data_IF_471727718576
#
_entry.id   IF_471727718576
#
_cell.length_a   1.000
_cell.length_b   1.000
_cell.length_c   1.000
_cell.angle_alpha   90.00
_cell.angle_beta   90.00
_cell.angle_gamma   90.00
#
_symmetry.space_group_name_H-M   'P 1'
#
loop_
_entity.id
_entity.type
_entity.pdbx_description
1 polymer ?
#
# COMPACT_ATOMS: atom_id res chain seq x y z
N UNK A 1 4.84 -32.56 -5.16
CA UNK A 1 4.19 -32.48 -3.57
C UNK A 1 4.10 -30.78 -3.40
N UNK A 2 3.15 -30.42 -3.05
CA UNK A 2 2.68 -29.19 -2.72
C UNK A 2 3.27 -28.99 -0.84
N UNK A 3 4.46 -27.83 -0.66
CA UNK A 3 4.59 -27.27 0.41
C UNK A 3 3.03 -26.61 0.64
N UNK A 4 2.05 -26.86 1.45
CA UNK A 4 1.50 -25.83 2.31
C UNK A 4 1.98 -25.12 3.12
N UNK A 5 2.80 -24.12 2.50
CA UNK A 5 3.08 -23.20 3.75
C UNK A 5 1.73 -22.95 4.51
N UNK A 6 2.24 -23.33 6.41
CA UNK A 6 1.50 -22.82 7.39
C UNK A 6 1.07 -21.50 7.90
N UNK A 7 -0.16 -21.60 7.93
CA UNK A 7 -1.15 -20.26 8.29
C UNK A 7 -0.81 -19.59 9.62
N UNK A 8 0.56 -19.70 10.00
CA UNK A 8 1.21 -19.53 11.55
C UNK A 8 2.23 -18.46 11.15
N UNK A 9 2.45 -17.94 10.12
CA UNK A 9 3.78 -16.38 10.36
C UNK A 9 2.80 -15.67 10.53
N UNK A 10 2.95 -14.58 11.39
CA UNK A 10 2.23 -12.91 11.79
C UNK A 10 2.35 -12.22 10.55
N UNK A 11 1.67 -11.80 9.51
CA UNK A 11 2.30 -10.30 8.81
C UNK A 11 2.96 -9.35 9.20
N UNK A 12 3.95 -9.30 8.18
CA UNK A 12 5.49 -8.10 7.99
C UNK A 12 4.69 -6.65 8.55
N UNK A 13 4.94 -5.84 9.76
CA UNK A 13 4.55 -5.06 9.96
C UNK A 13 5.76 -4.11 9.90
N UNK A 14 5.80 -3.31 9.54
CA UNK A 14 6.85 -2.18 8.77
C UNK A 14 6.93 -1.32 10.14
N UNK A 15 8.53 -0.83 10.63
CA UNK A 15 8.54 -0.27 12.09
C UNK A 15 8.18 0.86 12.34
N UNK A 16 7.47 1.62 10.98
CA UNK A 16 7.32 3.33 11.07
C UNK A 16 5.26 3.30 11.72
N UNK A 17 4.80 1.85 11.26
CA UNK A 17 3.47 1.03 11.56
C UNK A 17 3.42 0.57 12.89
N UNK A 18 4.34 0.78 13.85
CA UNK A 18 4.03 0.10 15.39
C UNK A 18 3.91 0.89 16.22
N UNK A 19 2.77 0.56 17.04
CA UNK A 19 2.82 1.71 17.97
C UNK A 19 1.30 2.24 17.16
N UNK A 20 1.17 2.63 16.61
CA UNK A 20 -0.14 3.08 15.64
C UNK A 20 -1.82 2.33 15.42
N UNK A 21 -2.74 2.87 15.26
CA UNK A 21 -4.20 2.30 15.50
C UNK A 21 -4.06 0.29 14.08
N UNK A 22 -2.95 0.87 13.16
CA UNK A 22 -2.66 -0.19 12.01
C UNK A 22 -2.06 -0.93 12.57
N UNK A 23 -1.41 -1.08 13.72
CA UNK A 23 -0.64 -2.52 14.54
C UNK A 23 -1.98 -3.19 15.30
N UNK A 24 -2.82 -2.81 15.51
CA UNK A 24 -4.00 -3.47 16.33
C UNK A 24 -4.29 -4.44 15.30
N UNK A 25 -4.68 -3.97 13.97
CA UNK A 25 -5.63 -4.70 12.65
C UNK A 25 -4.64 -5.89 12.02
N UNK A 26 -3.39 -5.62 12.05
CA UNK A 26 -1.82 -6.75 12.15
C UNK A 26 -1.67 -7.64 12.88
N UNK A 27 -2.75 -7.53 14.10
CA UNK A 27 -2.30 -8.35 15.26
C UNK A 27 -4.33 -9.14 15.35
N UNK A 28 -4.81 -8.49 14.36
CA UNK A 28 -6.53 -9.40 14.39
C UNK A 28 -6.21 -10.79 13.72
N UNK A 29 -7.16 -11.43 13.92
CA UNK A 29 -7.80 -12.52 13.09
C UNK A 29 -8.00 -12.40 11.54
N UNK A 30 -7.99 -11.30 11.17
CA UNK A 30 -8.40 -11.24 10.14
C UNK A 30 -6.80 -9.66 9.52
N UNK A 31 -5.64 -10.03 9.46
CA UNK A 31 -4.46 -8.78 9.26
C UNK A 31 -4.50 -8.39 7.64
N UNK A 32 -3.66 -7.22 7.57
CA UNK A 32 -3.71 -6.65 6.90
C UNK A 32 -2.73 -7.15 6.26
N UNK A 33 -2.51 -7.84 4.59
CA UNK A 33 -1.55 -8.20 4.07
C UNK A 33 -1.00 -7.01 3.44
N UNK A 34 0.29 -6.32 4.11
CA UNK A 34 1.07 -5.28 3.10
C UNK A 34 1.93 -5.96 1.86
N UNK A 35 2.03 -4.97 0.88
CA UNK A 35 2.93 -5.63 0.07
C UNK A 35 4.41 -5.89 0.89
N UNK A 36 4.98 -7.37 0.29
CA UNK A 36 6.59 -7.44 0.93
C UNK A 36 7.42 -7.95 -0.05
N UNK A 37 7.10 -8.01 -1.26
CA UNK A 37 7.71 -8.51 -2.53
C UNK A 37 7.21 -8.13 -3.96
N UNK A 38 7.89 -8.08 -5.10
CA UNK A 38 7.61 -8.26 -6.36
C UNK A 38 6.86 -9.50 -6.88
N UNK A 39 6.34 -9.95 -7.46
CA UNK A 39 5.53 -10.82 -8.20
C UNK A 39 5.14 -10.82 -9.68
N UNK A 40 6.11 -12.36 -10.12
CA UNK A 40 6.74 -12.91 -11.60
C UNK A 40 4.95 -13.04 -12.06
N UNK A 41 4.23 -12.27 -13.04
CA UNK A 41 3.12 -12.90 -13.47
C UNK A 41 3.31 -12.99 -14.72
N UNK A 42 4.27 -13.82 -15.40
CA UNK A 42 5.07 -14.18 -16.64
C UNK A 42 5.45 -12.61 -17.37
N UNK A 43 6.25 -11.48 -17.16
CA UNK A 43 6.92 -10.16 -17.98
C UNK A 43 7.90 -11.06 -19.02
N UNK A 44 7.68 -10.59 -19.81
CA UNK A 44 8.50 -10.49 -21.07
C UNK A 44 10.03 -9.89 -20.76
N UNK A 45 10.45 -9.43 -20.06
CA UNK A 45 11.35 -8.41 -20.05
C UNK A 45 12.12 -7.92 -18.72
N UNK A 46 11.07 -7.99 -17.77
CA UNK A 46 11.60 -7.89 -16.37
C UNK A 46 11.86 -8.95 -15.66
N UNK A 47 12.60 -9.36 -15.05
CA UNK A 47 13.21 -10.67 -14.19
C UNK A 47 13.17 -9.86 -12.11
N UNK A 48 12.43 -10.54 -11.35
CA UNK A 48 12.52 -10.78 -10.40
C UNK A 48 13.92 -11.45 -9.41
N UNK A 49 14.71 -10.91 -9.11
CA UNK A 49 15.77 -11.64 -8.36
C UNK A 49 16.14 -11.58 -6.73
N UNK A 50 16.68 -12.27 -6.33
CA UNK A 50 17.21 -12.20 -4.54
C UNK A 50 15.37 -11.85 -3.62
N UNK A 51 15.18 -12.95 -3.51
CA UNK A 51 13.91 -13.08 -2.93
C UNK A 51 12.85 -11.77 -3.18
N UNK A 52 12.80 -11.84 -4.88
CA UNK A 52 11.92 -11.07 -5.28
C UNK A 52 11.98 -9.31 -4.77
N UNK A 53 12.90 -8.88 -4.27
CA UNK A 53 13.43 -7.67 -4.09
C UNK A 53 13.96 -6.93 -5.03
N UNK A 54 15.07 -7.67 -5.40
CA UNK A 54 15.42 -6.98 -7.04
C UNK A 54 14.92 -7.10 -8.14
N UNK A 55 14.78 -6.61 -8.71
CA UNK A 55 14.55 -6.17 -10.46
C UNK A 55 15.37 -6.29 -11.60
N UNK A 56 15.74 -6.28 -12.60
CA UNK A 56 16.47 -6.31 -13.31
C UNK A 56 15.91 -6.39 -15.09
N UNK A 57 16.02 -5.49 -15.77
CA UNK A 57 15.64 -5.24 -16.87
C UNK A 57 16.56 -6.58 -18.17
N UNK A 58 16.05 -7.30 -18.38
CA UNK A 58 16.36 -8.36 -19.65
C UNK A 58 15.94 -8.12 -20.99
N UNK A 59 15.39 -7.22 -21.19
CA UNK A 59 14.73 -7.27 -22.88
C UNK A 59 15.85 -6.13 -23.84
N UNK A 60 15.31 -6.34 -25.21
CA UNK A 60 16.33 -5.77 -25.97
C UNK A 60 16.55 -4.36 -25.59
N UNK A 61 15.60 -3.61 -25.58
CA UNK A 61 15.90 -2.37 -25.32
C UNK A 61 15.98 -1.59 -26.43
N UNK A 62 15.38 -1.85 -27.58
CA UNK A 62 15.20 -1.11 -28.96
C UNK A 62 14.75 -0.56 -28.99
N UNK A 63 13.15 0.30 -28.53
CA UNK A 63 12.26 1.43 -28.78
C UNK A 63 11.32 1.00 -27.47
N UNK A 64 10.40 2.38 -27.11
CA UNK A 64 9.31 1.93 -25.83
C UNK A 64 8.41 1.35 -25.93
N UNK A 65 7.79 0.36 -27.03
CA UNK A 65 7.20 -0.93 -26.87
C UNK A 65 7.68 -2.32 -25.67
N UNK A 66 9.15 -1.83 -25.85
CA UNK A 66 9.83 -2.91 -24.74
C UNK A 66 9.83 -2.40 -23.26
N UNK A 67 9.47 -1.42 -23.35
CA UNK A 67 9.06 -1.48 -21.76
C UNK A 67 8.33 -1.98 -21.00
N UNK A 68 8.42 -2.24 -20.05
CA UNK A 68 7.79 -3.29 -18.74
C UNK A 68 7.82 -3.06 -18.08
N UNK A 69 6.64 -2.90 -16.55
CA UNK A 69 6.50 -2.82 -15.53
C UNK A 69 6.05 -3.95 -14.93
N UNK A 70 6.83 -4.72 -13.49
CA UNK A 70 5.87 -5.02 -12.21
C UNK A 70 5.45 -4.94 -10.93
N UNK A 71 4.43 -5.47 -11.00
CA UNK A 71 3.46 -5.23 -9.42
C UNK A 71 4.25 -6.09 -7.98
N UNK A 72 3.76 -5.25 -6.80
CA UNK A 72 4.22 -6.27 -5.88
C UNK A 72 3.01 -7.29 -5.83
N UNK A 73 3.78 -8.40 -4.58
CA UNK A 73 2.52 -9.59 -4.31
C UNK A 73 1.03 -9.47 -3.56
N UNK A 74 0.88 -8.18 -3.09
CA UNK A 74 -0.54 -7.01 -2.35
C UNK A 74 -0.94 -5.93 -2.96
N UNK A 75 -1.72 -5.46 -3.16
CA UNK A 75 -2.01 -3.67 -2.99
C UNK A 75 -1.90 -3.17 -1.56
N UNK A 76 -1.52 -1.74 -1.56
CA UNK A 76 -1.26 -1.24 -0.17
C UNK A 76 -2.86 -1.28 0.39
N UNK A 77 -3.44 -1.61 1.24
CA UNK A 77 -4.55 -1.68 2.14
C UNK A 77 -4.94 -0.22 2.53
N UNK A 78 -6.23 0.01 1.77
CA UNK A 78 -6.87 1.35 2.15
C UNK A 78 -6.91 1.59 3.95
N UNK A 79 -6.96 0.73 4.42
CA UNK A 79 -6.89 0.61 5.80
C UNK A 79 -5.56 1.39 6.64
N UNK A 80 -4.50 1.12 5.90
CA UNK A 80 -3.33 1.22 6.23
C UNK A 80 -3.09 2.31 6.79
N UNK A 81 -3.81 2.97 6.12
CA UNK A 81 -3.76 5.07 6.06
C UNK A 81 -2.23 5.89 5.37
N UNK A 82 -0.97 5.14 6.07
CA UNK A 82 0.26 5.36 5.58
C UNK A 82 1.18 4.20 5.09
N UNK A 83 1.44 4.66 3.64
CA UNK A 83 2.64 3.35 2.99
C UNK A 83 3.45 3.84 2.26
N UNK A 84 4.71 3.55 2.80
CA UNK A 84 6.26 3.75 2.55
C UNK A 84 7.23 2.57 1.77
N UNK A 85 7.65 3.18 0.87
CA UNK A 85 8.69 1.76 0.08
C UNK A 85 9.70 3.07 -0.57
N UNK A 86 11.24 2.46 -0.21
CA UNK A 86 12.11 2.74 -0.83
C UNK A 86 12.57 1.93 -2.61
N UNK A 87 13.30 2.45 -3.15
CA UNK A 87 13.41 2.00 -4.32
C UNK A 87 15.05 2.38 -4.72
N UNK A 88 16.54 1.43 -4.27
CA UNK A 88 17.52 1.96 -4.58
C UNK A 88 17.64 1.51 -5.97
N UNK A 89 18.59 2.49 -6.67
CA UNK A 89 18.86 2.38 -8.39
C UNK A 89 20.06 1.92 -8.64
N UNK A 90 20.63 0.33 -8.54
CA UNK A 90 21.57 -0.70 -8.26
C UNK A 90 22.41 -0.05 -9.55
N UNK A 91 21.89 0.07 -10.60
CA UNK A 91 22.52 0.06 -12.04
C UNK A 91 21.30 0.72 -13.01
N UNK A 92 21.79 1.98 -13.29
CA UNK A 92 21.14 2.65 -14.51
C UNK A 92 20.38 2.11 -15.69
N UNK A 93 21.83 1.14 -16.05
CA UNK A 93 21.38 0.80 -17.19
C UNK A 93 22.57 1.85 -18.69
N UNK A 94 21.52 1.94 -19.81
CA UNK A 94 22.32 2.35 -21.27
C UNK A 94 21.94 4.01 -20.63
N UNK A 95 20.21 3.65 -20.09
CA UNK A 95 19.54 5.29 -19.87
C UNK A 95 19.10 5.27 -18.70
N UNK A 96 18.78 4.96 -18.27
CA UNK A 96 18.07 5.02 -16.83
C UNK A 96 16.75 5.25 -16.90
N UNK A 97 15.89 4.88 -17.83
CA UNK A 97 14.44 4.67 -17.99
C UNK A 97 13.70 4.00 -16.96
N UNK A 98 13.71 4.40 -15.49
CA UNK A 98 13.37 3.74 -14.71
C UNK A 98 12.17 4.50 -14.06
N UNK A 99 10.99 3.48 -13.76
CA UNK A 99 9.87 4.35 -13.27
C UNK A 99 9.77 3.74 -11.94
N UNK A 100 9.08 4.73 -11.36
CA UNK A 100 8.83 4.02 -9.59
C UNK A 100 7.36 5.04 -9.32
N UNK A 101 6.61 4.19 -8.70
CA UNK A 101 5.48 4.69 -8.23
C UNK A 101 4.20 3.50 -8.30
N UNK A 102 2.98 3.83 -8.56
CA UNK A 102 2.02 3.10 -7.83
C UNK A 102 0.85 2.45 -9.26
N UNK A 103 0.39 1.02 -9.66
CA UNK A 103 -0.70 1.08 -10.43
C UNK A 103 -1.73 0.54 -9.18
N UNK A 104 -3.09 1.19 -10.35
CA UNK A 104 -4.76 0.38 -9.66
C UNK A 104 -5.11 -0.68 -10.45
N UNK A 105 -5.16 -0.83 -12.02
CA UNK A 105 -4.82 -2.06 -12.57
C UNK A 105 -3.59 -3.02 -13.22
N UNK A 106 -3.39 -4.00 -12.93
CA UNK A 106 -2.39 -4.56 -13.51
C UNK A 106 -2.23 -5.36 -14.50
N UNK A 107 -3.71 -4.94 -15.93
CA UNK A 107 -3.48 -5.14 -17.07
C UNK A 107 -2.72 -4.03 -17.61
N UNK A 108 -2.13 -2.85 -16.99
CA UNK A 108 -1.47 -2.06 -17.55
C UNK A 108 0.13 -1.82 -16.86
N UNK A 109 0.66 -2.92 -17.13
CA UNK A 109 2.19 -3.07 -16.97
C UNK A 109 3.01 -3.34 -17.85
N UNK A 110 2.35 -2.72 -18.91
CA UNK A 110 3.34 -2.39 -20.57
C UNK A 110 3.96 -0.96 -21.03
N UNK A 111 3.34 -0.11 -19.99
CA UNK A 111 4.20 0.99 -19.74
C UNK A 111 5.02 1.37 -18.09
N UNK A 112 5.16 2.72 -18.12
CA UNK A 112 6.50 3.24 -17.12
C UNK A 112 4.86 3.96 -16.17
N UNK A 113 5.51 3.47 -14.92
CA UNK A 113 4.55 4.70 -14.11
C UNK A 113 4.43 6.03 -14.44
N UNK A 114 3.22 6.38 -14.49
CA UNK A 114 2.89 7.87 -14.78
C UNK A 114 2.50 8.32 -16.14
N UNK A 115 2.89 7.50 -17.10
CA UNK A 115 2.33 7.55 -18.66
C UNK A 115 1.29 7.51 -18.91
N UNK A 116 0.52 7.26 -18.17
CA UNK A 116 -1.01 7.27 -18.34
C UNK A 116 -2.03 8.08 -17.26
N UNK A 117 -3.31 8.54 -17.35
CA UNK A 117 -3.99 8.99 -16.80
C UNK A 117 -4.76 7.73 -15.39
N UNK A 118 -4.18 8.26 -14.14
CA UNK A 118 -5.15 7.53 -12.80
C UNK A 118 -3.64 6.99 -11.79
N UNK A 119 -2.70 8.12 -11.78
CA UNK A 119 -1.67 8.48 -10.51
C UNK A 119 -2.12 9.49 -10.03
N UNK A 120 -2.06 9.65 -8.39
CA UNK A 120 -3.12 10.74 -7.47
C UNK A 120 -2.25 10.98 -6.42
N UNK A 121 -2.59 12.30 -5.48
CA UNK A 121 -2.85 12.22 -3.99
C UNK A 121 -2.96 14.05 -3.67
N UNK A 122 -3.79 14.39 -2.53
CA UNK A 122 -4.59 15.56 -2.31
C UNK A 122 -4.29 16.59 -1.03
N UNK A 123 -5.11 17.22 -0.09
CA UNK A 123 -4.97 18.43 0.65
C UNK A 123 -5.57 18.78 1.49
N UNK A 124 -6.48 17.63 2.19
CA UNK A 124 -6.80 17.33 4.08
C UNK A 124 -8.56 18.01 3.68
N UNK A 125 -9.48 18.59 2.79
CA UNK A 125 -10.25 19.35 2.81
C UNK A 125 -11.66 18.34 2.57
N UNK A 126 -11.25 17.52 1.42
CA UNK A 126 -11.78 16.60 0.27
C UNK A 126 -11.93 15.18 0.50
N UNK A 127 -10.89 14.34 0.69
CA UNK A 127 -11.63 13.18 0.95
C UNK A 127 -10.12 12.34 0.09
N UNK A 128 -9.04 13.23 0.05
CA UNK A 128 -8.81 12.10 -1.43
C UNK A 128 -7.13 11.42 -0.93
N UNK A 129 -6.78 10.50 -0.84
CA UNK A 129 -4.99 9.53 -0.72
C UNK A 129 -3.87 10.43 -0.99
N UNK A 130 -3.00 10.74 -0.47
CA UNK A 130 -1.65 11.05 -0.83
C UNK A 130 -0.56 10.01 -1.49
N UNK A 131 0.14 10.77 -2.45
CA UNK A 131 1.46 10.04 -2.75
C UNK A 131 2.82 11.31 -2.67
N UNK A 132 3.79 11.09 -2.06
CA UNK A 132 4.41 11.96 -2.75
C UNK A 132 6.12 11.17 -2.37
N UNK A 133 7.16 11.98 -3.42
CA UNK A 133 8.63 10.96 -3.77
C UNK A 133 9.48 11.76 -2.54
N UNK A 134 10.21 10.71 -2.29
CA UNK A 134 11.32 11.13 -1.89
C UNK A 134 12.37 11.02 -2.67
N UNK A 135 14.16 11.66 -2.59
CA UNK A 135 15.05 11.30 -3.38
C UNK A 135 16.14 11.31 -2.41
N UNK A 136 17.06 10.58 -2.21
CA UNK A 136 18.40 10.31 -0.80
C UNK A 136 17.54 11.15 0.81
N UNK A 137 16.59 10.48 1.17
CA UNK A 137 16.21 11.19 1.98
C UNK A 137 15.07 12.62 2.09
N UNK A 138 15.28 13.06 1.21
CA UNK A 138 14.57 14.24 1.15
C UNK A 138 13.35 14.21 0.58
N UNK A 139 12.18 14.59 0.97
CA UNK A 139 11.03 14.58 0.52
C UNK A 139 10.59 15.94 -0.83
N UNK A 140 9.78 15.12 -1.64
CA UNK A 140 10.10 16.31 -2.69
C UNK A 140 9.08 16.87 -2.81
N UNK A 141 7.61 16.66 -2.13
CA UNK A 141 6.04 17.00 -2.27
C UNK A 141 5.49 16.02 -2.74
N UNK A 142 3.69 16.86 -2.78
CA UNK A 142 3.07 15.64 -3.28
C UNK A 142 2.75 15.73 -4.92
N UNK A 143 2.39 14.51 -5.37
CA UNK A 143 3.11 14.34 -6.89
C UNK A 143 1.74 14.18 -7.43
N UNK A 144 0.34 14.43 -7.37
CA UNK A 144 -0.61 14.41 -8.05
C UNK A 144 -2.09 14.90 -7.63
N UNK A 145 -3.60 14.10 -7.27
CA UNK A 145 -4.75 14.39 -6.51
C UNK A 145 -5.44 12.79 -6.71
N UNK A 146 -6.54 12.17 -5.48
CA UNK A 146 -6.47 10.70 -5.40
C UNK A 146 -7.60 10.04 -4.81
N UNK A 147 -8.39 8.77 -5.41
CA UNK A 147 -9.41 8.47 -4.69
C UNK A 147 -9.40 7.68 -3.59
N UNK A 148 -10.17 7.59 -3.42
CA UNK A 148 -10.26 6.68 -1.28
C UNK A 148 -10.30 5.10 -1.71
N UNK A 149 -11.05 4.83 -2.76
CA UNK A 149 -11.57 3.69 -2.33
C UNK A 149 -10.46 2.47 -3.31
N UNK A 150 -9.53 3.36 -3.81
CA UNK A 150 -8.36 2.35 -4.86
C UNK A 150 -7.46 1.66 -3.94
N UNK A 151 -7.51 0.72 -4.38
CA UNK A 151 -6.31 -0.67 -4.06
C UNK A 151 -5.61 0.01 -5.08
N UNK A 152 -3.80 0.08 -4.15
CA UNK A 152 -2.46 0.87 -5.45
C UNK A 152 -1.27 -0.67 -4.92
N UNK A 153 -0.84 -0.91 -5.99
CA UNK A 153 0.43 -1.97 -6.51
C UNK A 153 1.32 -1.21 -6.18
N UNK A 154 2.19 -1.51 -5.16
CA UNK A 154 3.68 -0.68 -5.92
C UNK A 154 4.53 -1.24 -7.10
N UNK A 155 4.53 -0.77 -7.74
CA UNK A 155 5.17 -0.56 -9.33
C UNK A 155 6.56 -0.18 -9.10
N UNK A 156 7.47 -1.20 -10.52
CA UNK A 156 8.62 -0.56 -11.20
C UNK A 156 8.65 -1.25 -12.44
N UNK A 157 8.86 0.13 -13.42
CA UNK A 157 8.74 -0.13 -14.95
C UNK A 157 10.31 0.21 -15.64
N UNK A 158 10.98 -0.68 -16.28
CA UNK A 158 12.12 -0.41 -16.65
C UNK A 158 11.80 -0.45 -18.25
N UNK A 159 12.80 -0.38 -19.12
CA UNK A 159 13.16 -0.07 -20.76
C UNK A 159 14.67 -0.16 -21.07
N UNK A 160 15.51 -0.03 -21.02
CA UNK A 160 16.59 -0.27 -21.18
C UNK A 160 17.79 -1.25 -20.34
N UNK A 161 18.82 -1.78 -21.33
CA UNK A 161 19.50 -2.59 -20.40
C UNK A 161 20.03 -2.37 -19.45
N UNK A 162 21.00 -3.51 -18.48
CA UNK A 162 21.29 -3.01 -17.45
C UNK A 162 20.52 -2.39 -16.37
N UNK A 163 19.30 -1.75 -16.43
CA UNK A 163 18.38 -1.32 -15.47
C UNK A 163 18.41 -2.45 -14.01
N UNK A 164 18.67 -2.31 -13.21
CA UNK A 164 18.66 -2.57 -11.97
C UNK A 164 18.44 -2.06 -10.98
N UNK A 165 17.20 -2.81 -10.27
CA UNK A 165 16.96 -1.88 -9.01
C UNK A 165 16.46 -2.78 -7.78
N UNK A 166 16.74 -2.51 -6.52
CA UNK A 166 16.27 -2.88 -5.13
C UNK A 166 15.11 -2.81 -4.52
N UNK A 167 13.96 -3.24 -4.41
CA UNK A 167 13.18 -2.37 -2.86
C UNK A 167 13.43 -2.74 -1.90
N UNK A 168 13.05 -1.90 -0.81
CA UNK A 168 12.85 -1.96 0.36
C UNK A 168 11.55 -1.68 0.74
N UNK A 169 10.47 -2.68 1.23
CA UNK A 169 9.16 -2.93 1.81
C UNK A 169 9.07 -2.74 3.02
N UNK A 170 10.09 -2.32 4.03
CA UNK A 170 10.93 -1.87 5.32
C UNK A 170 11.17 -3.14 6.15
N UNK A 171 11.97 -3.58 5.59
CA UNK A 171 12.56 -4.84 6.23
C UNK A 171 14.16 -4.18 6.12
N UNK A 172 14.40 -3.70 5.54
CA UNK A 172 15.78 -2.54 5.63
C UNK A 172 15.59 -0.98 6.44
N UNK A 173 16.46 -0.33 7.35
CA UNK A 173 16.29 0.54 7.69
C UNK A 173 16.04 2.05 6.28
N UNK A 174 14.95 2.72 6.32
CA UNK A 174 14.88 3.71 5.06
C UNK A 174 16.25 4.61 5.08
N UNK A 175 16.46 5.27 4.01
CA UNK A 175 16.87 7.09 4.10
C UNK A 175 15.98 8.18 4.11
N UNK A 176 15.02 8.06 4.24
CA UNK A 176 13.75 9.31 4.43
C UNK A 176 13.22 8.74 5.97
N UNK A 177 13.41 9.76 6.94
CA UNK A 177 12.51 9.69 8.14
C UNK A 177 11.14 9.21 8.54
N UNK A 178 11.03 8.18 7.51
CA UNK A 178 9.39 8.05 7.65
C UNK A 178 8.91 7.46 9.11
N UNK A 179 9.59 7.55 10.11
CA UNK A 179 9.51 7.15 11.31
C UNK A 179 9.06 7.94 11.69
N UNK A 180 9.87 8.96 11.93
CA UNK A 180 9.36 10.39 12.28
C UNK A 180 8.13 10.97 12.04
N UNK A 181 8.01 10.72 10.71
CA UNK A 181 6.54 11.08 9.63
C UNK A 181 5.45 10.76 10.04
N UNK A 182 5.90 9.23 9.95
CA UNK A 182 4.47 8.63 10.56
C UNK A 182 4.04 8.77 12.06
N UNK A 183 4.66 9.34 12.96
CA UNK A 183 4.45 9.42 14.24
C UNK A 183 3.95 11.01 14.29
N UNK A 184 4.44 11.76 13.58
CA UNK A 184 3.81 13.21 13.52
C UNK A 184 2.30 12.87 12.55
N UNK A 185 2.15 12.23 11.34
CA UNK A 185 0.95 11.43 11.06
C UNK A 185 -0.09 11.12 11.50
N UNK A 186 0.04 10.18 12.36
CA UNK A 186 -0.87 9.56 13.54
C UNK A 186 -0.93 9.76 14.76
N UNK A 187 0.00 11.11 15.20
CA UNK A 187 -0.79 11.75 16.22
C UNK A 187 -1.68 13.15 15.61
N UNK A 188 -2.12 13.35 14.38
CA UNK A 188 -3.37 14.02 14.07
C UNK A 188 -4.67 13.77 14.72
N UNK A 189 -5.51 14.52 15.33
CA UNK A 189 -6.95 14.05 16.01
C UNK A 189 -7.96 13.10 14.91
N UNK A 190 -7.62 13.84 13.55
CA UNK A 190 -8.52 13.39 12.08
C UNK A 190 -8.01 11.44 11.93
N UNK A 191 -6.82 11.32 11.63
CA UNK A 191 -6.39 10.15 11.74
C UNK A 191 -6.14 8.70 12.69
N UNK A 192 -6.31 9.87 13.88
CA UNK A 192 -6.31 8.90 15.12
C UNK A 192 -7.81 8.57 15.24
N UNK A 193 -8.61 9.46 14.78
CA UNK A 193 -10.41 9.22 14.55
C UNK A 193 -10.74 8.04 13.28
N UNK A 194 -10.52 8.69 12.31
CA UNK A 194 -10.21 7.16 11.01
C UNK A 194 -9.97 6.18 10.97
N UNK A 195 -8.51 5.99 11.83
CA UNK A 195 -8.38 4.61 12.57
C UNK A 195 -8.84 3.55 13.40
N UNK A 196 -9.91 4.43 14.35
CA UNK A 196 -10.63 3.83 15.49
C UNK A 196 -11.60 3.26 14.65
N UNK A 197 -11.93 4.43 13.50
CA UNK A 197 -13.49 4.12 13.11
C UNK A 197 -13.13 2.66 11.95
N UNK A 198 -11.77 2.54 11.57
CA UNK A 198 -11.51 1.23 10.28
C UNK A 198 -11.42 -0.16 11.64
N UNK A 199 -10.88 0.02 12.74
CA UNK A 199 -11.14 -0.49 13.54
C UNK A 199 -12.32 -1.42 14.60
N UNK A 200 -13.22 -0.41 14.79
CA UNK A 200 -14.85 -0.60 14.56
C UNK A 200 -15.07 -1.44 13.28
N UNK A 201 -15.30 -0.65 12.22
CA UNK A 201 -15.46 -1.50 11.46
C UNK A 201 -15.49 -3.16 10.96
N UNK A 202 -13.92 -3.34 11.48
CA UNK A 202 -13.25 -4.98 11.16
C UNK A 202 -14.09 -5.61 12.46
N UNK A 203 -14.19 -4.82 13.47
CA UNK A 203 -14.76 -6.23 14.86
C UNK A 203 -16.54 -5.93 14.37
N UNK A 204 -16.79 -5.37 13.54
CA UNK A 204 -18.89 -5.27 13.69
C UNK A 204 -18.90 -6.30 12.38
N UNK A 205 -17.55 -6.29 11.42
CA UNK A 205 -17.77 -7.30 10.42
C UNK A 205 -17.34 -8.33 10.88
N UNK A 206 -16.47 -8.81 11.98
CA UNK A 206 -16.20 -10.24 11.92
C UNK A 206 -17.35 -10.49 13.20
N UNK A 207 -17.74 -9.67 13.85
CA UNK A 207 -18.72 -10.26 14.54
C UNK A 207 -20.44 -10.74 13.29
N UNK A 208 -20.59 -10.10 12.59
CA UNK A 208 -21.44 -10.30 11.72
C UNK A 208 -21.69 -11.38 10.88
N UNK A 209 -20.45 -11.81 10.46
CA UNK A 209 -20.25 -13.09 9.81
C UNK A 209 -19.81 -14.15 10.25
N UNK A 210 -19.60 -14.17 11.95
CA UNK A 210 -19.31 -15.10 12.52
C UNK A 210 -20.49 -16.55 12.60
N UNK A 211 -20.27 -17.65 12.09
CA UNK A 211 -21.10 -18.89 11.65
C UNK A 211 -21.35 -19.25 13.15
N UNK A 212 -21.11 -18.10 14.42
CA UNK A 212 -21.72 -18.88 15.86
C UNK A 212 -22.60 -17.30 16.04
N UNK A 213 -22.58 -16.30 15.50
CA UNK A 213 -23.66 -15.42 15.84
C UNK A 213 -24.44 -15.19 15.75
N UNK A 214 -25.36 -16.14 16.80
CA UNK A 214 -27.19 -15.91 17.14
C UNK A 214 -27.36 -15.75 18.26
N UNK A 215 -26.69 -14.76 19.04
CA UNK A 215 -27.18 -13.81 19.92
C UNK A 215 -28.31 -13.04 19.63
N UNK A 216 -29.69 -12.92 20.15
CA UNK A 216 -30.43 -12.24 20.23
C UNK A 216 -30.16 -11.11 21.30
N UNK A 217 -30.05 -9.70 19.99
CA UNK A 217 -29.69 -8.54 21.10
C UNK A 217 -31.12 -8.00 21.90
N UNK A 218 -32.32 -8.67 21.41
CA UNK A 218 -33.68 -8.04 22.65
C UNK A 218 -33.55 -8.63 24.00
N UNK A 219 -32.54 -9.10 24.29
CA UNK A 219 -32.51 -9.59 25.99
C UNK A 219 -31.90 -9.08 26.63
N UNK A 220 -30.94 -7.80 26.66
CA UNK A 220 -30.00 -6.52 27.38
C UNK A 220 -31.02 -5.77 27.81
N UNK A 221 -31.21 -5.65 29.12
CA UNK A 221 -32.25 -4.03 29.28
C UNK A 221 -31.54 -2.90 29.89
N UNK A 222 -30.37 -3.25 28.81
CA UNK A 222 -29.48 -1.57 29.14
C UNK A 222 -29.85 -1.32 27.37
N UNK A 223 -30.05 -1.93 26.80
CA UNK A 223 -30.21 -1.51 25.25
C UNK A 223 -31.23 0.05 24.39
N UNK A 224 -31.49 0.90 25.22
CA UNK A 224 -31.81 1.87 25.02
C UNK A 224 -30.94 3.32 24.06
N UNK A 225 -30.52 2.34 23.25
CA UNK A 225 -29.82 3.34 22.00
C UNK A 225 -30.48 3.13 20.88
N UNK A 226 -31.01 4.24 20.05
CA UNK A 226 -32.24 4.10 19.41
C UNK A 226 -31.23 4.04 18.52
N UNK A 227 -31.57 3.08 17.58
CA UNK A 227 -30.87 2.77 16.02
C UNK A 227 -31.63 3.13 14.89
N UNK A 228 -32.40 4.62 15.22
CA UNK A 228 -32.63 5.48 13.81
C UNK A 228 -32.50 6.70 14.07
N UNK A 229 -31.38 6.98 13.31
CA UNK A 229 -31.17 8.51 12.68
C UNK A 229 -29.58 8.82 12.54
N UNK A 230 -30.04 9.55 10.85
CA UNK A 230 -29.33 9.51 9.61
C UNK A 230 -28.26 10.23 10.22
N UNK A 231 -26.95 10.27 10.72
CA UNK A 231 -25.56 11.26 10.34
C UNK A 231 -24.79 11.42 9.11
N UNK A 232 -25.71 11.61 8.64
CA UNK A 232 -25.15 12.54 6.68
C UNK A 232 -24.30 14.04 7.49
N UNK A 233 -23.73 14.47 7.78
CA UNK A 233 -23.07 15.65 8.25
C UNK A 233 -22.05 15.72 8.78
N UNK A 234 -20.98 16.33 7.34
CA UNK A 234 -19.86 17.27 7.97
C UNK A 234 -19.47 18.39 6.91
N UNK A 235 -20.17 19.34 8.00
CA UNK A 235 -19.77 20.64 7.06
C UNK A 235 -19.22 21.74 8.04
N UNK A 236 -17.59 22.12 7.02
CA UNK A 236 -16.84 22.88 8.12
C UNK A 236 -15.74 24.03 7.00
N UNK A 237 -16.65 25.33 6.19
CA UNK A 237 -15.80 26.06 6.19
C UNK A 237 -14.03 26.04 6.08
#
# INVERSE_FOLDING_TARGET
>A
MSNMTSIDEQPFTPRYLKGTPIEKLQNSDDPLYLPTCFEEYSPRYVKCMDNKLMIKYTGPGIDDTQAESISTDFSVPPEVLLYYFEVDIIDKGEHGYIGVGFAKNLDILDILPGWRFGTMGYHGDDGHKHVFYTKNGINLGIAFKAPFNDELFPIVGMRTRGECVEANFGTKPFKFDIDSYAKAFFSEPRIIAQGEDILRQQIDYAFNTSPYSTYDFNSNPYSTYDFDERYSVYDFV
#
